data_IF_325853358045
#
_entry.id   IF_325853358045
#
_cell.length_a   1.000
_cell.length_b   1.000
_cell.length_c   1.000
_cell.angle_alpha   90.00
_cell.angle_beta   90.00
_cell.angle_gamma   90.00
#
_symmetry.space_group_name_H-M   'P 1'
#
loop_
_entity.id
_entity.type
_entity.pdbx_description
1 polymer ?
#
# COMPACT_ATOMS: atom_id res chain seq x y z
N UNK A 1 21.78 -24.42 -11.58
CA UNK A 1 21.99 -23.32 -10.58
C UNK A 1 21.49 -24.29 -9.23
N UNK A 2 22.71 -23.92 -8.30
CA UNK A 2 22.21 -24.69 -6.67
C UNK A 2 20.99 -23.34 -6.39
N UNK A 3 20.26 -23.85 -5.61
CA UNK A 3 18.69 -23.41 -4.94
C UNK A 3 19.59 -22.32 -4.10
N UNK A 4 20.71 -22.46 -3.23
CA UNK A 4 21.50 -21.17 -2.63
C UNK A 4 21.91 -20.10 -3.15
N UNK A 5 22.74 -20.40 -4.77
CA UNK A 5 22.58 -19.20 -5.70
C UNK A 5 21.47 -18.36 -5.96
N UNK A 6 20.61 -19.23 -6.16
CA UNK A 6 18.88 -18.26 -6.78
C UNK A 6 18.78 -17.88 -5.33
N UNK A 7 18.73 -18.06 -4.13
CA UNK A 7 18.46 -17.07 -3.41
C UNK A 7 19.11 -16.29 -3.09
N UNK A 8 20.67 -15.98 -3.07
CA UNK A 8 21.67 -15.15 -2.92
C UNK A 8 21.29 -13.63 -4.46
N UNK A 9 20.94 -13.97 -5.68
CA UNK A 9 20.61 -13.28 -7.14
C UNK A 9 19.23 -12.81 -6.65
N UNK A 10 17.98 -13.47 -5.65
CA UNK A 10 17.05 -12.91 -5.62
C UNK A 10 16.94 -11.94 -4.26
N UNK A 11 17.61 -11.72 -3.65
CA UNK A 11 17.95 -10.94 -1.90
C UNK A 11 18.91 -9.76 -3.14
N UNK A 12 19.86 -9.62 -3.81
CA UNK A 12 20.37 -8.77 -4.49
C UNK A 12 19.26 -8.16 -5.17
N UNK A 13 18.01 -8.65 -6.00
CA UNK A 13 17.27 -7.88 -6.96
C UNK A 13 16.32 -7.34 -6.15
N UNK A 14 15.80 -7.95 -5.20
CA UNK A 14 14.34 -7.27 -4.51
C UNK A 14 14.97 -6.46 -3.76
N UNK A 15 16.48 -6.16 -2.98
CA UNK A 15 16.75 -5.40 -1.97
C UNK A 15 17.16 -4.28 -2.63
N UNK A 16 17.79 -4.29 -4.53
CA UNK A 16 17.37 -3.14 -5.50
C UNK A 16 16.48 -2.74 -6.13
N UNK A 17 15.41 -3.40 -6.45
CA UNK A 17 13.94 -2.99 -6.69
C UNK A 17 13.51 -2.30 -5.39
N UNK A 18 13.75 -2.76 -4.00
CA UNK A 18 12.66 -1.81 -3.04
C UNK A 18 13.47 -0.46 -3.01
N UNK A 19 14.82 -0.37 -2.83
CA UNK A 19 15.69 0.45 -2.60
C UNK A 19 15.30 1.66 -3.58
N UNK A 20 15.03 1.18 -5.21
CA UNK A 20 14.84 2.49 -6.20
C UNK A 20 13.38 2.68 -5.94
N UNK A 21 12.43 1.39 -5.86
CA UNK A 21 11.28 1.93 -5.70
C UNK A 21 10.66 2.96 -4.71
N UNK A 22 11.31 2.67 -3.25
CA UNK A 22 10.95 4.01 -2.33
C UNK A 22 12.38 5.05 -2.62
N UNK A 23 13.14 5.24 -2.84
CA UNK A 23 14.22 6.21 -2.81
C UNK A 23 13.99 7.06 -4.73
N UNK A 24 13.27 6.23 -5.58
CA UNK A 24 13.47 7.05 -6.74
C UNK A 24 12.07 6.92 -6.94
N UNK A 25 11.40 7.96 -8.45
CA UNK A 25 10.39 7.45 -9.01
C UNK A 25 10.64 6.98 -10.05
N UNK A 26 11.37 5.57 -10.24
CA UNK A 26 11.75 5.17 -11.22
C UNK A 26 11.23 3.42 -10.28
N UNK A 27 11.03 2.81 -11.12
CA UNK A 27 10.78 1.34 -11.25
C UNK A 27 11.31 0.31 -11.77
N UNK A 28 12.43 -0.69 -11.60
CA UNK A 28 13.23 -1.41 -12.57
C UNK A 28 12.50 -2.39 -12.87
N UNK A 29 11.24 -3.32 -11.55
CA UNK A 29 10.38 -3.90 -12.24
C UNK A 29 9.10 -3.83 -11.76
N UNK A 30 8.02 -4.60 -12.71
CA UNK A 30 6.24 -4.34 -12.22
C UNK A 30 6.30 -5.18 -10.62
N UNK A 31 5.39 -4.85 -10.11
CA UNK A 31 4.78 -4.61 -9.27
C UNK A 31 4.41 -6.93 -8.84
N UNK A 32 4.17 -7.12 -10.13
CA UNK A 32 3.50 -8.52 -10.25
C UNK A 32 4.92 -8.96 -10.44
N UNK A 33 6.32 -8.86 -11.12
CA UNK A 33 7.16 -9.18 -11.06
C UNK A 33 8.30 -9.02 -9.68
N UNK A 34 8.03 -8.42 -8.95
CA UNK A 34 8.60 -8.17 -7.16
C UNK A 34 7.76 -9.32 -6.55
N UNK A 35 6.66 -9.26 -6.81
CA UNK A 35 5.75 -9.95 -5.64
C UNK A 35 5.97 -11.14 -6.07
N UNK A 36 5.95 -11.89 -7.57
CA UNK A 36 6.34 -13.38 -7.88
C UNK A 36 7.69 -13.76 -7.63
N UNK A 37 9.17 -12.65 -7.97
CA UNK A 37 10.52 -13.12 -7.20
C UNK A 37 10.47 -13.17 -5.65
N UNK A 38 9.54 -12.55 -4.86
CA UNK A 38 9.63 -12.30 -3.65
C UNK A 38 8.94 -13.56 -3.01
N UNK A 39 8.14 -13.80 -3.59
CA UNK A 39 7.33 -15.65 -2.90
C UNK A 39 8.42 -16.91 -3.48
N UNK A 40 8.79 -16.71 -4.89
CA UNK A 40 10.00 -17.27 -5.36
C UNK A 40 11.16 -17.76 -4.03
N UNK A 41 11.62 -16.59 -3.92
CA UNK A 41 12.85 -16.43 -2.39
C UNK A 41 12.14 -16.65 -1.09
N UNK A 42 10.68 -16.91 -0.70
CA UNK A 42 10.24 -17.20 0.30
C UNK A 42 10.23 -18.67 0.37
N UNK A 43 9.85 -19.36 -0.93
CA UNK A 43 9.24 -20.35 -0.74
C UNK A 43 11.03 -21.25 -0.65
N UNK A 44 11.80 -20.23 -1.24
CA UNK A 44 13.51 -21.10 -1.69
C UNK A 44 14.07 -21.18 -0.32
N UNK A 45 13.89 -20.43 0.40
CA UNK A 45 14.31 -19.79 1.94
C UNK A 45 13.50 -21.11 2.82
N UNK A 46 12.29 -21.18 2.59
CA UNK A 46 11.60 -22.28 3.19
C UNK A 46 12.40 -24.02 3.20
N UNK A 47 12.47 -23.99 1.85
CA UNK A 47 12.74 -24.85 1.34
C UNK A 47 14.44 -25.43 1.46
N UNK A 48 15.16 -24.61 1.69
CA UNK A 48 16.60 -24.96 2.22
C UNK A 48 16.20 -24.89 3.35
N UNK A 49 15.87 -23.72 4.36
CA UNK A 49 16.64 -23.41 5.55
C UNK A 49 18.03 -22.82 5.58
N UNK A 50 18.19 -22.12 4.13
CA UNK A 50 19.03 -21.09 4.08
C UNK A 50 18.12 -19.80 4.03
N UNK A 51 18.49 -18.54 5.13
CA UNK A 51 17.81 -17.51 4.83
C UNK A 51 19.27 -16.36 5.13
N UNK A 52 19.30 -15.07 4.37
CA UNK A 52 20.49 -14.51 4.04
C UNK A 52 19.84 -12.99 5.56
N UNK A 53 21.27 -12.96 6.02
CA UNK A 53 20.91 -11.68 7.26
C UNK A 53 20.01 -10.71 6.32
N UNK A 54 20.63 -10.24 4.94
CA UNK A 54 20.12 -9.38 4.21
C UNK A 54 19.03 -9.41 3.48
N UNK A 55 18.22 -10.69 3.95
CA UNK A 55 17.03 -10.60 2.65
C UNK A 55 15.90 -10.26 3.14
N UNK A 56 15.40 -9.94 2.14
CA UNK A 56 14.07 -8.81 1.88
C UNK A 56 12.60 -9.44 2.81
N UNK A 57 12.77 -10.96 2.88
CA UNK A 57 11.47 -11.76 3.72
C UNK A 57 11.66 -12.00 5.14
N UNK A 58 12.84 -11.56 5.82
CA UNK A 58 13.29 -11.22 7.06
C UNK A 58 13.67 -9.71 7.90
N UNK A 59 13.99 -9.19 6.30
CA UNK A 59 14.50 -7.48 6.61
C UNK A 59 12.87 -6.28 6.61
N UNK A 60 12.77 -5.73 7.63
CA UNK A 60 11.71 -5.16 7.65
C UNK A 60 12.62 -3.82 7.34
N UNK A 61 12.05 -3.22 5.75
CA UNK A 61 12.41 -1.73 5.12
C UNK A 61 13.75 -2.28 4.59
N UNK A 62 14.01 -0.83 3.57
CA UNK A 62 15.44 -0.54 3.15
C UNK A 62 15.80 1.18 3.81
N UNK A 63 16.97 1.45 3.84
CA UNK A 63 17.31 2.92 4.29
C UNK A 63 16.45 4.02 3.44
N UNK A 64 15.90 4.76 3.52
CA UNK A 64 14.72 5.58 2.97
C UNK A 64 16.02 6.90 2.85
N UNK A 65 16.26 7.00 1.87
CA UNK A 65 17.19 7.70 1.38
C UNK A 65 16.23 9.35 0.27
N UNK A 66 16.25 10.28 0.88
CA UNK A 66 14.98 11.69 0.23
C UNK A 66 15.84 12.32 0.76
N UNK A 67 15.60 13.63 0.61
CA UNK A 67 15.32 15.29 0.77
C UNK A 67 15.00 15.17 1.80
N UNK A 68 13.25 15.07 1.77
CA UNK A 68 12.20 15.33 2.62
C UNK A 68 12.94 14.60 4.36
N UNK A 69 12.08 15.39 5.28
CA UNK A 69 12.80 15.06 6.46
C UNK A 69 12.01 13.50 6.89
N UNK A 70 12.77 12.38 7.55
CA UNK A 70 12.06 11.37 7.78
C UNK A 70 11.84 11.27 9.13
N UNK A 71 10.98 10.31 9.50
CA UNK A 71 10.17 10.35 10.79
C UNK A 71 9.75 8.88 10.91
N UNK A 72 10.06 8.68 12.35
CA UNK A 72 9.53 7.35 12.59
C UNK A 72 8.59 7.42 13.39
N UNK A 73 7.32 6.68 12.55
CA UNK A 73 6.47 6.04 12.97
C UNK A 73 5.82 5.97 14.39
N UNK A 74 4.49 6.43 14.59
CA UNK A 74 4.23 6.30 16.31
C UNK A 74 3.50 4.53 15.99
N UNK A 75 3.56 3.66 15.13
CA UNK A 75 2.78 2.62 15.04
C UNK A 75 3.41 1.82 13.39
N UNK A 76 3.48 0.22 13.75
CA UNK A 76 4.15 -0.15 12.54
C UNK A 76 2.83 -0.33 11.43
N UNK A 77 3.37 0.41 10.12
CA UNK A 77 2.13 0.65 9.32
C UNK A 77 2.52 -0.68 8.29
N UNK A 78 2.27 -1.79 8.92
CA UNK A 78 1.74 -3.48 8.30
C UNK A 78 1.47 -3.55 6.67
N UNK A 79 2.29 -4.40 5.80
CA UNK A 79 1.80 -5.05 4.51
C UNK A 79 0.26 -5.81 5.34
N UNK A 80 -0.11 -6.33 3.69
CA UNK A 80 -1.21 -7.33 3.79
C UNK A 80 -0.80 -8.54 3.81
N UNK A 81 -1.21 -9.49 4.26
CA UNK A 81 -1.01 -11.18 3.52
C UNK A 81 -2.45 -11.09 2.54
N UNK A 82 -1.56 -12.01 1.48
CA UNK A 82 -2.68 -11.66 0.19
C UNK A 82 -2.56 -13.15 -1.10
N UNK A 83 -3.63 -13.20 -1.47
CA UNK A 83 -4.24 -14.46 -2.14
C UNK A 83 -5.04 -14.09 -3.82
N UNK A 84 -4.46 -15.02 -4.74
CA UNK A 84 -5.31 -14.60 -6.16
C UNK A 84 -6.51 -15.46 -6.05
N UNK A 85 -6.42 -16.62 -5.34
CA UNK A 85 -7.57 -17.65 -4.77
C UNK A 85 -8.86 -16.45 -4.65
N UNK A 86 -9.61 -16.72 -4.72
CA UNK A 86 -11.32 -16.16 -4.38
C UNK A 86 -11.27 -17.02 -3.33
N UNK A 87 -11.38 -18.02 -3.06
CA UNK A 87 -12.12 -19.15 -2.24
C UNK A 87 -10.95 -19.24 -1.18
N UNK A 88 -9.82 -19.13 -1.51
CA UNK A 88 -8.92 -19.56 0.01
C UNK A 88 -8.70 -18.30 0.28
N UNK A 89 -9.18 -16.88 -0.19
CA UNK A 89 -9.92 -15.39 0.29
C UNK A 89 -11.07 -15.37 1.39
N UNK A 90 -11.98 -16.15 0.97
CA UNK A 90 -13.09 -16.24 1.53
C UNK A 90 -12.97 -17.17 2.87
N UNK A 91 -12.41 -18.33 2.85
CA UNK A 91 -12.41 -19.40 3.97
C UNK A 91 -11.08 -18.39 4.85
N UNK A 92 -10.54 -17.44 4.73
CA UNK A 92 -10.05 -16.88 5.68
C UNK A 92 -10.33 -16.07 6.59
N UNK A 93 -11.70 -16.21 6.41
CA UNK A 93 -12.34 -14.94 7.26
C UNK A 93 -13.82 -16.23 7.92
N UNK A 94 -13.64 -17.42 7.70
CA UNK A 94 -14.86 -18.30 8.12
C UNK A 94 -16.33 -17.73 8.16
N UNK A 95 -16.93 -17.89 9.64
CA UNK A 95 -18.03 -17.43 9.80
C UNK A 95 -17.76 -16.04 10.21
N UNK A 96 -16.97 -15.05 10.12
CA UNK A 96 -17.21 -13.95 10.59
C UNK A 96 -16.96 -12.91 10.34
N UNK A 97 -17.56 -11.92 10.91
CA UNK A 97 -18.20 -10.20 10.53
C UNK A 97 -16.58 -9.94 9.59
N UNK A 98 -17.11 -9.67 8.81
CA UNK A 98 -16.00 -8.93 7.64
C UNK A 98 -16.26 -7.93 6.56
N UNK A 99 -15.43 -6.80 6.61
CA UNK A 99 -15.64 -5.44 6.17
C UNK A 99 -15.08 -5.66 4.72
N UNK A 100 -15.64 -5.88 3.46
CA UNK A 100 -14.63 -5.65 2.29
C UNK A 100 -14.55 -4.21 1.77
N UNK A 101 -13.40 -4.22 1.01
CA UNK A 101 -12.58 -2.50 1.35
C UNK A 101 -12.10 -2.51 -0.22
N UNK A 102 -11.95 -2.07 -1.20
CA UNK A 102 -11.46 -1.86 -2.22
C UNK A 102 -9.78 -1.59 -1.93
N UNK A 103 -8.85 -2.65 -2.44
CA UNK A 103 -7.97 -2.59 -2.80
C UNK A 103 -6.96 -1.18 -3.46
N UNK A 104 -6.74 0.38 -2.91
CA UNK A 104 -6.27 1.33 -3.64
C UNK A 104 -4.63 1.21 -4.15
N UNK A 105 -4.91 1.76 -5.08
CA UNK A 105 -3.18 1.79 -5.58
C UNK A 105 -3.11 3.17 -5.58
N UNK A 106 -2.17 3.53 -4.60
CA UNK A 106 -1.76 4.66 -4.61
C UNK A 106 -0.52 4.75 -3.55
N UNK A 107 -0.11 5.91 -2.77
CA UNK A 107 0.78 5.72 -1.75
C UNK A 107 0.12 5.95 -0.01
N UNK A 108 0.28 5.29 0.77
CA UNK A 108 0.12 4.95 1.76
C UNK A 108 0.23 5.88 2.48
N UNK A 109 -0.31 6.81 3.28
CA UNK A 109 0.43 7.71 4.13
C UNK A 109 -0.64 7.82 5.42
N UNK A 110 0.14 7.74 6.42
CA UNK A 110 -0.31 8.39 8.16
C UNK A 110 -0.64 9.92 8.54
N UNK A 111 -1.84 9.56 9.23
CA UNK A 111 -2.08 11.50 9.35
C UNK A 111 -2.79 11.39 10.85
N UNK A 112 -1.56 12.45 11.75
CA UNK A 112 -2.20 12.37 13.17
C UNK A 112 -2.88 14.15 13.20
N UNK A 113 -3.95 13.64 14.18
CA UNK A 113 -4.73 15.00 14.62
C UNK A 113 -4.21 15.23 16.42
N UNK A 114 -4.35 16.34 17.22
CA UNK A 114 -4.26 16.34 18.50
C UNK A 114 -5.16 17.81 18.32
N UNK A 115 -6.38 17.16 19.38
CA UNK A 115 -7.08 18.88 19.73
C UNK A 115 -7.97 18.98 18.54
N UNK A 116 -7.88 18.09 17.58
CA UNK A 116 -8.77 18.76 16.34
C UNK A 116 -7.99 19.45 15.65
N UNK A 117 -6.55 19.19 15.41
CA UNK A 117 -5.88 20.07 14.37
C UNK A 117 -4.90 18.80 13.95
N UNK A 118 -4.71 18.88 12.07
CA UNK A 118 -3.78 17.96 11.99
C UNK A 118 -2.39 18.21 12.22
N UNK A 119 -1.32 17.66 12.92
CA UNK A 119 -0.14 17.81 13.50
C UNK A 119 0.95 17.38 12.85
N UNK A 120 0.59 16.23 11.82
CA UNK A 120 1.54 15.33 11.27
C UNK A 120 1.11 14.51 10.06
N UNK A 121 1.56 14.37 9.01
CA UNK A 121 1.67 13.07 8.24
C UNK A 121 3.14 13.01 7.51
N UNK A 122 2.87 11.26 7.66
CA UNK A 122 4.16 10.88 7.00
C UNK A 122 3.52 9.93 5.62
N UNK A 123 4.80 9.76 4.89
CA UNK A 123 4.19 8.15 3.94
C UNK A 123 4.38 6.79 4.87
N UNK A 124 4.59 5.85 4.89
CA UNK A 124 4.75 4.61 5.39
C UNK A 124 5.62 4.14 5.17
N UNK A 125 6.76 4.40 4.26
CA UNK A 125 8.41 4.53 4.26
C UNK A 125 8.75 2.99 4.15
N UNK A 126 9.29 2.65 4.80
CA UNK A 126 9.76 0.71 5.36
C UNK A 126 8.50 0.11 6.18
N UNK A 127 7.59 1.18 6.85
CA UNK A 127 6.80 0.71 7.90
C UNK A 127 7.11 1.33 9.23
N UNK A 128 8.37 1.79 9.70
CA UNK A 128 9.11 1.98 10.50
C UNK A 128 9.24 3.59 10.66
N UNK A 129 9.95 3.99 9.23
CA UNK A 129 10.53 5.41 9.19
C UNK A 129 9.72 5.81 8.50
N UNK A 130 9.01 7.14 7.79
CA UNK A 130 8.54 7.59 6.66
C UNK A 130 9.25 8.77 6.36
N UNK A 131 8.58 9.61 5.14
CA UNK A 131 9.24 10.77 5.33
C UNK A 131 7.75 11.72 5.20
N UNK A 132 8.15 12.62 6.32
CA UNK A 132 7.36 14.08 6.11
C UNK A 132 6.88 14.81 5.34
N UNK A 133 5.26 14.55 4.91
CA UNK A 133 4.62 15.04 3.88
C UNK A 133 3.80 15.84 4.23
N UNK A 134 3.85 16.75 5.82
CA UNK A 134 2.45 17.27 6.68
C UNK A 134 2.26 18.94 5.40
N UNK A 135 3.22 19.23 4.63
CA UNK A 135 2.83 20.76 3.92
C UNK A 135 2.47 20.21 2.84
N UNK A 136 2.72 19.31 2.38
CA UNK A 136 1.95 18.53 0.69
C UNK A 136 0.54 18.20 0.92
N UNK A 137 0.17 17.53 2.19
CA UNK A 137 -0.92 17.08 2.98
C UNK A 137 -2.23 17.81 2.85
N UNK A 138 -1.48 19.60 3.27
CA UNK A 138 -2.27 20.37 3.72
C UNK A 138 -2.93 21.35 2.36
N UNK A 139 -2.47 20.74 1.15
CA UNK A 139 -3.00 21.25 -0.35
C UNK A 139 -3.80 20.29 -0.44
N UNK A 140 -3.82 18.96 -0.29
CA UNK A 140 -4.74 17.78 -0.76
C UNK A 140 -6.24 18.41 0.05
N UNK A 141 -7.13 18.58 -1.14
CA UNK A 141 -8.57 19.35 -0.51
C UNK A 141 -9.37 18.08 0.27
N UNK A 142 -9.33 16.95 0.28
CA UNK A 142 -9.75 15.82 0.75
C UNK A 142 -9.17 15.40 2.38
N UNK A 143 -8.64 16.50 2.16
CA UNK A 143 -7.66 16.41 4.25
C UNK A 143 -8.30 17.31 4.72
N UNK A 144 -8.99 17.27 6.21
CA UNK A 144 -9.70 18.25 6.84
C UNK A 144 -8.75 18.71 7.59
N UNK A 145 -8.35 19.71 7.33
CA UNK A 145 -7.16 20.57 8.25
C UNK A 145 -7.75 20.55 10.16
N UNK A 146 -9.02 20.71 10.07
CA UNK A 146 -9.61 21.00 11.47
C UNK A 146 -10.87 19.72 11.04
N UNK A 147 -10.94 18.94 12.91
CA UNK A 147 -12.16 18.33 12.75
C UNK A 147 -12.77 18.52 13.92
N UNK A 148 -13.84 18.49 14.62
CA UNK A 148 -14.48 18.54 16.10
C UNK A 148 -13.66 17.54 16.69
N UNK A 149 -13.47 16.57 16.97
CA UNK A 149 -12.97 15.13 17.19
C UNK A 149 -11.55 15.96 18.31
N UNK A 150 -11.57 15.78 19.76
CA UNK A 150 -10.33 16.57 20.19
C UNK A 150 -9.75 15.63 21.09
N UNK A 151 -9.69 14.31 20.95
CA UNK A 151 -8.92 13.44 21.72
C UNK A 151 -8.12 12.95 19.63
N UNK A 152 -7.11 12.58 20.34
CA UNK A 152 -6.04 11.94 19.31
C UNK A 152 -6.47 11.42 18.41
N UNK A 153 -6.02 11.28 17.16
CA UNK A 153 -6.79 10.78 16.10
C UNK A 153 -5.51 10.09 15.05
N UNK A 154 -5.54 9.13 14.69
CA UNK A 154 -4.44 8.60 13.68
C UNK A 154 -5.24 7.71 12.70
N UNK A 155 -5.17 8.20 11.40
CA UNK A 155 -5.90 7.07 10.30
C UNK A 155 -4.57 7.15 9.65
N UNK A 156 -4.64 5.84 8.83
CA UNK A 156 -3.90 5.49 7.56
C UNK A 156 -5.13 5.90 6.86
N UNK A 157 -4.42 6.04 5.51
CA UNK A 157 -5.33 5.95 4.09
C UNK A 157 -4.19 6.25 2.99
N UNK A 158 -4.90 5.92 1.90
CA UNK A 158 -3.79 6.01 0.51
C UNK A 158 -4.08 7.72 -0.29
N UNK A 159 -2.83 8.53 -0.58
CA UNK A 159 -2.81 8.87 -1.61
C UNK A 159 -2.68 8.58 -3.14
N UNK A 160 -4.10 9.25 -3.62
CA UNK A 160 -4.35 8.50 -4.97
C UNK A 160 -4.15 9.75 -5.94
N UNK A 161 -3.96 9.71 -7.59
CA UNK A 161 -4.70 10.31 -8.15
C UNK A 161 -6.21 9.75 -9.08
N UNK A 162 -7.08 10.49 -9.41
CA UNK A 162 -8.50 9.60 -10.02
C UNK A 162 -7.72 9.40 -11.31
N UNK A 163 -8.25 8.89 -11.99
CA UNK A 163 -7.92 8.86 -13.89
C UNK A 163 -8.00 9.95 -14.83
N UNK A 164 -9.11 10.84 -14.46
CA UNK A 164 -9.31 11.48 -14.90
C UNK A 164 -8.35 13.16 -14.67
N UNK A 165 -7.98 12.79 -13.41
CA UNK A 165 -7.05 14.08 -12.66
C UNK A 165 -5.46 13.87 -13.18
N UNK A 166 -5.02 12.51 -13.45
CA UNK A 166 -3.95 12.29 -14.09
C UNK A 166 -4.23 11.93 -15.38
N UNK A 167 -5.42 12.53 -16.46
CA UNK A 167 -5.21 12.19 -18.13
C UNK A 167 -4.55 13.03 -18.28
N UNK A 168 -3.76 14.38 -17.78
CA UNK A 168 -3.05 15.38 -18.45
C UNK A 168 -1.42 15.19 -18.12
N UNK A 169 -1.55 14.16 -16.93
CA UNK A 169 0.15 13.60 -17.24
C UNK A 169 0.46 12.06 -17.65
N UNK A 170 -0.32 11.69 -18.19
CA UNK A 170 -0.15 10.37 -18.55
C UNK A 170 0.94 9.94 -19.95
N UNK A 171 1.52 11.60 -20.23
CA UNK A 171 2.53 11.25 -21.07
C UNK A 171 3.79 11.20 -20.40
N UNK A 172 4.02 11.70 -19.17
CA UNK A 172 5.19 11.86 -18.77
C UNK A 172 5.28 10.94 -17.27
N UNK A 173 4.15 10.36 -17.03
CA UNK A 173 3.84 9.15 -15.24
C UNK A 173 3.53 8.40 -16.00
N UNK A 174 4.34 7.04 -16.18
CA UNK A 174 3.82 5.04 -16.38
C UNK A 174 2.12 4.92 -15.77
N UNK A 175 1.79 5.60 -14.60
CA UNK A 175 0.55 4.99 -13.75
C UNK A 175 0.07 6.74 -13.08
N UNK A 176 -0.84 6.34 -12.42
CA UNK A 176 -1.56 7.34 -11.67
C UNK A 176 -1.21 7.33 -10.57
N UNK A 177 -0.63 5.81 -9.90
CA UNK A 177 0.21 5.88 -8.45
C UNK A 177 1.54 6.17 -8.57
N UNK A 178 2.25 6.28 -9.78
CA UNK A 178 3.99 6.47 -9.73
C UNK A 178 3.38 8.38 -9.84
N UNK A 179 2.36 8.91 -10.31
CA UNK A 179 2.23 10.23 -10.40
C UNK A 179 2.13 10.76 -8.82
N UNK A 180 1.05 10.31 -8.10
CA UNK A 180 0.28 10.11 -6.98
C UNK A 180 1.43 10.54 -6.26
N UNK A 181 2.71 9.51 -5.66
CA UNK A 181 3.75 8.88 -4.95
C UNK A 181 4.59 9.98 -5.28
N UNK A 182 4.99 10.20 -6.66
CA UNK A 182 6.52 11.82 -6.92
C UNK A 182 5.26 12.87 -6.65
N UNK A 183 4.29 12.73 -6.46
CA UNK A 183 3.44 14.78 -6.02
C UNK A 183 3.55 14.47 -5.10
N UNK A 184 2.77 13.90 -3.92
CA UNK A 184 2.90 13.78 -2.45
C UNK A 184 4.75 14.22 -1.70
N UNK A 185 5.68 13.78 -2.87
CA UNK A 185 6.96 13.83 -2.32
C UNK A 185 7.43 15.34 -2.63
N UNK A 186 6.91 16.20 -3.43
CA UNK A 186 7.70 17.53 -4.00
C UNK A 186 8.28 18.18 -2.70
N UNK A 187 9.33 18.87 -2.86
CA UNK A 187 9.87 19.77 -2.17
C UNK A 187 8.71 20.45 -1.97
N UNK A 188 8.58 21.72 -2.83
CA UNK A 188 7.21 22.63 -3.17
C UNK A 188 6.03 22.18 -3.51
N UNK A 189 5.44 22.65 -2.01
CA UNK A 189 3.87 22.05 -1.66
C UNK A 189 3.01 22.77 -2.85
N UNK A 190 3.62 24.25 -3.34
CA UNK A 190 2.52 24.99 -4.59
C UNK A 190 2.73 24.03 -5.71
N UNK A 191 3.63 23.69 -6.08
CA UNK A 191 3.68 22.12 -7.48
C UNK A 191 2.73 21.72 -6.62
N UNK A 192 2.98 20.79 -5.71
CA UNK A 192 1.97 19.59 -4.95
C UNK A 192 0.61 20.01 -4.86
N UNK A 193 0.71 21.08 -4.86
CA UNK A 193 -1.25 21.79 -4.84
C UNK A 193 -1.87 21.65 -6.01
N UNK A 194 -0.76 21.57 -7.23
CA UNK A 194 -1.50 21.63 -9.16
C UNK A 194 -2.03 20.32 -9.77
N UNK A 195 -1.68 19.24 -8.67
CA UNK A 195 -1.83 17.91 -8.88
C UNK A 195 -2.99 17.17 -8.71
N UNK A 196 -3.92 17.52 -7.97
CA UNK A 196 -5.32 17.31 -7.74
C UNK A 196 -5.27 15.96 -7.40
N UNK A 197 -4.55 15.95 -6.09
CA UNK A 197 -4.44 14.61 -4.84
C UNK A 197 -5.41 14.21 -4.51
N UNK A 198 -5.87 13.28 -4.29
CA UNK A 198 -6.92 12.48 -3.29
C UNK A 198 -5.97 12.12 -2.03
N UNK A 199 -6.48 12.08 -0.52
CA UNK A 199 -6.40 11.10 0.56
C UNK A 199 -7.83 10.40 0.76
N UNK A 200 -7.63 8.66 0.76
CA UNK A 200 -8.59 8.16 0.91
C UNK A 200 -8.52 7.16 2.33
N UNK A 201 -9.23 7.64 3.67
CA UNK A 201 -8.83 6.53 4.84
C UNK A 201 -9.56 5.23 4.42
N UNK A 202 -8.94 3.97 4.61
CA UNK A 202 -8.79 3.10 5.06
C UNK A 202 -8.58 2.16 6.55
N UNK A 203 -8.07 3.15 7.11
CA UNK A 203 -7.76 2.67 8.67
C UNK A 203 -7.88 3.56 10.03
N UNK A 204 -8.29 3.31 10.84
CA UNK A 204 -8.36 4.17 12.15
C UNK A 204 -7.51 3.68 12.95
N UNK A 205 -6.21 3.93 13.05
CA UNK A 205 -5.08 3.78 14.14
C UNK A 205 -5.47 3.70 15.71
N UNK A 206 -6.10 5.03 15.76
CA UNK A 206 -6.24 5.80 17.16
C UNK A 206 -7.11 6.93 17.49
N UNK A 207 -8.34 6.46 17.98
CA UNK A 207 -9.30 7.13 18.17
C UNK A 207 -10.39 6.12 18.44
N UNK A 208 -11.58 6.73 18.70
CA UNK A 208 -12.89 5.83 19.16
C UNK A 208 -12.68 4.95 19.70
N UNK A 209 -11.68 4.70 20.27
CA UNK A 209 -11.55 3.46 21.58
C UNK A 209 -12.29 2.11 22.16
N UNK A 210 -13.52 3.08 22.49
CA UNK A 210 -14.70 2.58 23.07
C UNK A 210 -15.62 1.64 21.71
N UNK A 211 -15.52 1.97 20.96
CA UNK A 211 -15.81 1.72 19.21
C UNK A 211 -14.93 -0.04 19.30
N UNK A 212 -15.71 -1.05 19.27
CA UNK A 212 -15.06 -2.22 18.62
C UNK A 212 -15.12 -2.85 17.48
N UNK A 213 -15.90 -1.99 16.35
CA UNK A 213 -16.62 -2.19 14.99
C UNK A 213 -16.05 -1.25 14.37
N UNK A 214 -15.17 -2.15 13.02
CA UNK A 214 -14.04 -1.53 12.29
C UNK A 214 -14.99 -0.75 11.28
N UNK A 215 -16.06 -1.27 11.04
CA UNK A 215 -17.20 -0.39 10.09
C UNK A 215 -17.44 0.80 10.60
N UNK A 216 -17.43 1.27 12.06
CA UNK A 216 -18.75 1.96 12.93
C UNK A 216 -17.47 3.11 13.05
N UNK A 217 -16.25 2.65 12.92
CA UNK A 217 -14.99 3.44 12.93
C UNK A 217 -14.99 4.33 11.39
N UNK A 218 -14.88 3.54 10.77
CA UNK A 218 -15.26 4.21 9.34
C UNK A 218 -16.37 5.25 8.85
N UNK A 219 -17.66 4.93 9.55
CA UNK A 219 -18.58 6.09 9.64
C UNK A 219 -18.11 6.82 10.31
N UNK A 220 -17.51 6.70 11.47
CA UNK A 220 -17.34 7.84 12.72
C UNK A 220 -16.73 8.98 11.93
N UNK A 221 -15.63 8.81 10.71
CA UNK A 221 -14.42 9.06 10.01
C UNK A 221 -14.75 9.81 8.95
N UNK A 222 -15.81 8.82 8.32
CA UNK A 222 -16.52 9.91 7.48
C UNK A 222 -17.52 11.53 7.45
N UNK A 223 -18.16 11.17 9.10
CA UNK A 223 -18.58 11.69 9.67
C UNK A 223 -17.77 13.20 10.21
N UNK A 224 -16.66 12.91 10.49
CA UNK A 224 -15.48 14.17 10.23
C UNK A 224 -14.96 14.70 8.88
N UNK A 225 -15.68 14.34 7.63
CA UNK A 225 -14.93 15.05 6.92
C UNK A 225 -14.16 14.65 5.91
N UNK A 226 -13.88 13.24 5.94
CA UNK A 226 -12.79 12.56 5.62
C UNK A 226 -13.52 11.79 4.58
N UNK A 227 -12.35 11.35 2.97
CA UNK A 227 -13.65 10.38 2.03
C UNK A 227 -13.01 9.29 2.88
N UNK A 228 -13.51 8.55 2.89
CA UNK A 228 -13.16 6.86 3.01
C UNK A 228 -13.21 5.89 1.68
N UNK A 229 -12.40 4.98 1.72
CA UNK A 229 -12.68 3.71 1.06
C UNK A 229 -14.03 3.16 0.94
N UNK A 230 -14.09 3.03 -0.57
CA UNK A 230 -15.45 2.12 -0.47
C UNK A 230 -14.93 0.95 -0.09
N UNK A 231 -16.75 0.98 0.62
CA UNK A 231 -16.82 -0.51 1.26
C UNK A 231 -18.22 -1.15 1.36
N UNK A 232 -18.18 -2.67 1.78
CA UNK A 232 -19.28 -3.58 2.52
C UNK A 232 -19.59 -3.86 3.19
N UNK A 233 -20.21 -4.51 3.73
CA UNK A 233 -20.90 -5.26 5.05
C UNK A 233 -20.70 -6.55 4.74
N UNK A 234 -20.94 -7.10 3.97
CA UNK A 234 -21.63 -8.07 2.57
C UNK A 234 -20.03 -8.64 2.08
N UNK A 235 -19.23 -10.09 2.19
CA UNK A 235 -17.83 -10.04 1.21
C UNK A 235 -18.94 -11.38 0.46
N UNK A 236 -19.52 -11.25 -0.42
CA UNK A 236 -20.04 -12.77 -1.41
C UNK A 236 -19.49 -11.91 -3.18
N UNK A 237 -19.84 -12.77 -4.29
CA UNK A 237 -19.56 -12.38 -5.34
C UNK A 237 -20.12 -11.16 -5.93
N UNK A 238 -21.83 -10.88 -5.44
CA UNK A 238 -21.92 -9.58 -5.42
C UNK A 238 -21.29 -8.84 -4.69
N UNK A 239 -20.80 -8.63 -4.20
CA UNK A 239 -19.99 -7.41 -3.02
C UNK A 239 -18.92 -7.10 -3.75
N UNK A 240 -18.17 -8.27 -4.89
CA UNK A 240 -17.13 -8.01 -5.11
C UNK A 240 -17.40 -7.14 -6.33
N UNK A 241 -18.01 -7.57 -7.10
CA UNK A 241 -18.57 -6.49 -8.28
C UNK A 241 -18.96 -4.81 -7.69
N UNK A 242 -19.83 -4.78 -7.28
CA UNK A 242 -20.67 -3.82 -6.88
C UNK A 242 -18.75 -2.33 -5.94
N UNK A 243 -17.99 -3.60 -5.77
CA UNK A 243 -16.66 -2.82 -4.91
C UNK A 243 -15.94 -2.30 -6.34
N UNK A 244 -15.79 -2.95 -7.07
CA UNK A 244 -14.84 -2.61 -8.21
C UNK A 244 -15.81 -1.56 -8.93
N UNK A 245 -17.08 -1.88 -9.19
CA UNK A 245 -17.73 -0.70 -10.08
C UNK A 245 -17.96 0.82 -9.11
N UNK A 246 -18.22 0.46 -7.97
CA UNK A 246 -17.72 1.93 -7.25
C UNK A 246 -16.68 2.43 -7.37
N UNK A 247 -15.92 1.41 -6.75
CA UNK A 247 -14.09 1.97 -7.69
C UNK A 247 -14.12 3.12 -8.92
N UNK A 248 -14.27 2.03 -10.13
CA UNK A 248 -14.45 2.55 -11.23
C UNK A 248 -15.36 3.83 -11.80
N UNK A 249 -16.31 3.97 -10.85
CA UNK A 249 -17.34 5.22 -10.68
C UNK A 249 -16.33 6.15 -10.54
N UNK A 250 -15.49 6.43 -8.74
CA UNK A 250 -14.87 6.90 -8.68
C UNK A 250 -14.02 7.54 -9.42
N UNK A 251 -13.17 6.77 -10.69
CA UNK A 251 -11.99 6.71 -11.06
C UNK A 251 -10.77 6.54 -10.58
N UNK A 252 -11.34 5.20 -9.23
CA UNK A 252 -10.22 5.12 -8.77
C UNK A 252 -9.35 3.94 -8.77
N UNK A 253 -7.68 3.89 -9.09
CA UNK A 253 -6.90 2.68 -8.92
C UNK A 253 -6.98 2.04 -8.32
N UNK A 254 -7.05 0.79 -8.48
CA UNK A 254 -7.49 -0.55 -7.54
C UNK A 254 -6.51 -1.34 -8.06
N UNK A 255 -6.04 -1.84 -7.20
CA UNK A 255 -5.12 -3.63 -7.16
C UNK A 255 -5.82 -4.77 -7.02
N UNK A 256 -6.91 -4.65 -6.05
CA UNK A 256 -7.25 -5.94 -5.27
C UNK A 256 -8.58 -5.15 -4.48
N UNK A 257 -9.03 -6.28 -3.51
CA UNK A 257 -9.66 -6.40 -2.41
C UNK A 257 -9.35 -6.51 -1.45
N UNK A 258 -9.58 -6.00 -0.45
CA UNK A 258 -9.36 -6.26 1.25
C UNK A 258 -10.88 -6.78 1.99
N UNK A 259 -10.66 -7.78 2.67
CA UNK A 259 -11.50 -8.13 3.77
C UNK A 259 -10.59 -8.32 5.07
N UNK A 260 -11.34 -7.43 6.33
CA UNK A 260 -11.17 -6.72 7.51
C UNK A 260 -12.38 -7.32 8.28
N UNK A 261 -11.91 -8.28 9.32
CA UNK A 261 -12.49 -8.52 10.34
C UNK A 261 -13.56 -6.67 11.21
N UNK A 262 -14.70 -6.97 11.33
CA UNK A 262 -15.09 -5.88 11.83
C UNK A 262 -14.97 -5.83 13.30
N UNK A 263 -15.05 -6.55 13.98
CA UNK A 263 -14.96 -6.94 15.36
C UNK A 263 -12.85 -6.78 15.31
N UNK A 264 -12.79 -5.61 15.81
CA UNK A 264 -11.51 -4.89 15.84
C UNK A 264 -10.79 -6.03 16.98
N UNK A 265 -11.07 -6.13 18.02
CA UNK A 265 -9.97 -6.88 19.12
C UNK A 265 -9.92 -8.68 19.06
N UNK A 266 -10.58 -8.71 17.98
CA UNK A 266 -10.75 -10.07 17.26
C UNK A 266 -9.93 -10.27 16.39
N UNK A 267 -9.64 -9.38 15.56
CA UNK A 267 -8.81 -9.08 14.51
C UNK A 267 -7.35 -8.75 15.30
N UNK A 268 -7.03 -7.92 16.35
CA UNK A 268 -5.72 -7.62 17.10
C UNK A 268 -6.08 -8.81 17.97
N UNK A 269 -6.24 -10.08 18.18
CA UNK A 269 -5.70 -10.71 18.83
C UNK A 269 -5.38 -11.99 17.82
N UNK A 270 -5.39 -11.98 16.62
CA UNK A 270 -4.55 -13.00 15.69
C UNK A 270 -3.37 -12.30 15.40
N UNK A 271 -2.97 -11.02 16.24
CA UNK A 271 -1.67 -10.91 16.14
C UNK A 271 -0.55 -10.61 14.83
N UNK A 272 -0.16 -10.24 14.52
CA UNK A 272 1.00 -9.98 12.83
C UNK A 272 1.52 -10.72 13.13
N UNK A 273 1.81 -10.53 11.71
CA UNK A 273 3.86 -11.59 11.25
C UNK A 273 4.76 -9.89 11.30
N UNK A 274 6.16 -10.79 11.36
CA UNK A 274 6.88 -9.13 11.26
C UNK A 274 6.76 -8.20 9.76
N UNK A 275 5.73 -8.38 8.94
CA UNK A 275 5.53 -7.56 7.93
C UNK A 275 3.69 -7.85 7.99
N UNK A 276 3.14 -8.32 8.22
CA UNK A 276 1.22 -8.62 7.92
C UNK A 276 0.73 -8.58 9.19
N UNK A 277 -0.35 -7.33 8.99
CA UNK A 277 -1.72 -7.86 9.85
C UNK A 277 -2.31 -8.96 10.23
N UNK A 278 -2.89 -9.75 10.85
CA UNK A 278 -3.45 -10.88 9.98
C UNK A 278 -5.20 -10.67 10.47
N UNK A 279 -5.17 -9.15 11.17
CA UNK A 279 -6.48 -8.63 11.11
C UNK A 279 -7.50 -8.37 9.47
N UNK A 280 -6.65 -8.62 8.85
CA UNK A 280 -6.90 -8.61 7.32
C UNK A 280 -6.00 -8.90 6.37
N UNK A 281 -7.03 -9.53 4.92
CA UNK A 281 -6.43 -10.27 4.11
C UNK A 281 -6.68 -9.42 2.91
N UNK A 282 -5.66 -9.60 1.40
CA UNK A 282 -6.20 -9.24 0.52
C UNK A 282 -5.99 -10.11 -0.71
N UNK A 283 -7.07 -9.76 -1.28
CA UNK A 283 -7.54 -10.46 -2.97
C UNK A 283 -6.95 -9.70 -3.70
N UNK A 284 -5.74 -10.00 -4.43
CA UNK A 284 -5.17 -9.58 -5.43
C UNK A 284 -5.67 -9.82 -7.39
N UNK A 285 -6.04 -8.60 -7.85
CA UNK A 285 -6.37 -8.96 -9.45
C UNK A 285 -5.07 -9.66 -10.18
N UNK A 286 -5.42 -10.64 -10.82
CA UNK A 286 -4.83 -10.96 -11.75
C UNK A 286 -4.50 -9.84 -12.85
N UNK A 287 -2.94 -9.44 -12.93
CA UNK A 287 -2.77 -8.26 -13.98
C UNK A 287 -2.38 -9.11 -14.79
N UNK A 288 -3.72 -7.96 -16.21
CA UNK A 288 -3.74 -8.16 -17.63
C UNK A 288 -2.73 -8.27 -18.36
N UNK A 289 -2.63 -9.68 -19.20
CA UNK A 289 -2.00 -10.02 -19.81
C UNK A 289 -0.94 -9.18 -21.26
N UNK A 290 -0.57 -8.25 -21.71
CA UNK A 290 -0.12 -7.62 -22.64
C UNK A 290 0.26 -8.18 -23.90
N UNK A 291 -0.23 -8.55 -24.98
CA UNK A 291 0.67 -8.97 -25.97
C UNK A 291 1.62 -8.57 -26.48
N UNK A 292 2.90 -8.83 -26.39
CA UNK A 292 4.07 -8.45 -27.06
C UNK A 292 4.69 -8.83 -27.80
N UNK A 293 5.37 -8.53 -29.13
CA UNK A 293 6.01 -9.03 -30.15
C UNK A 293 7.48 -9.02 -29.86
N UNK A 294 7.75 -10.10 -29.66
CA UNK A 294 9.66 -10.08 -29.18
C UNK A 294 10.52 -9.84 -30.94
N UNK A 295 10.92 -8.19 -30.92
CA UNK A 295 10.99 -8.21 -32.32
C UNK A 295 12.65 -8.78 -32.59
N UNK A 296 13.76 -8.73 -31.36
CA UNK A 296 14.69 -8.77 -31.84
C UNK A 296 15.26 -9.16 -29.76
N UNK A 297 16.64 -9.95 -30.02
CA UNK A 297 17.33 -10.30 -28.83
C UNK A 297 19.05 -10.42 -29.33
N UNK A 298 19.25 -8.91 -28.56
CA UNK A 298 20.41 -8.75 -28.44
C UNK A 298 21.32 -10.27 -27.57
N UNK A 299 22.26 -10.24 -27.63
CA UNK A 299 22.94 -11.07 -26.41
C UNK A 299 24.59 -10.33 -26.59
N UNK A 300 24.56 -10.05 -25.31
CA UNK A 300 26.11 -9.46 -24.67
C UNK A 300 26.74 -10.36 -23.83
N UNK A 301 28.03 -10.73 -23.84
CA UNK A 301 28.82 -11.31 -22.97
C UNK A 301 28.84 -10.42 -21.86
N UNK A 302 28.05 -11.16 -20.62
CA UNK A 302 28.59 -10.43 -18.92
C UNK A 302 30.18 -10.60 -19.24
N UNK A 303 30.34 -9.89 -17.44
CA UNK A 303 31.56 -9.89 -17.40
C UNK A 303 32.84 -11.09 -17.08
N UNK A 304 31.25 -12.35 -17.27
CA UNK A 304 32.29 -13.63 -16.85
C UNK A 304 32.24 -14.55 -18.03
N UNK A 305 32.63 -13.91 -18.77
CA UNK A 305 32.06 -14.60 -20.50
C UNK A 305 31.04 -15.66 -20.55
N UNK A 306 29.92 -15.13 -20.01
CA UNK A 306 28.76 -16.54 -20.11
C UNK A 306 27.75 -15.68 -20.55
N UNK A 307 27.07 -16.18 -22.09
CA UNK A 307 25.95 -15.85 -22.07
C UNK A 307 24.14 -16.17 -21.43
#
# INVERSE_FOLDING_TARGET
MSKINRIKELVELLNKASDTYYNTSNTIMSDYEFDSLFDELSELEKQTGFVMATSPTHKIGYEVKSELKKVQHNHLMLSLSKTKDWNEFLMHFGNKDVIGMVKLDGLTCSLRYINGELVSAETRGNGEIGEDVLLNIKTVKTVPLKIPYKDELIVDGEIICTYDDFQPFSEEYKNSRNFASGSIRLLDSKECAKRSLTFVVWNVVKGFDKENSFLRRLVAIEGLGFTVVPWTSSFDWDAKEFLINKAKKLGYGIDGLVGRFDDIKYGESLGSTSRCSNAAYAFKFYDELTETTLRDVEWTLGRTSVL
#
